data_IF_363883763484
#
_entry.id   IF_363883763484
#
_cell.length_a   1.000
_cell.length_b   1.000
_cell.length_c   1.000
_cell.angle_alpha   90.00
_cell.angle_beta   90.00
_cell.angle_gamma   90.00
#
_symmetry.space_group_name_H-M   'P 1'
#
loop_
_entity.id
_entity.type
_entity.pdbx_description
1 polymer ?
#
# COMPACT_ATOMS: atom_id res chain seq x y z
N UNK A 1 11.97 -23.72 2.75
CA UNK A 1 11.09 -23.42 3.29
C UNK A 1 10.97 -21.99 3.09
N UNK A 2 9.75 -21.22 2.72
CA UNK A 2 9.86 -19.45 2.10
C UNK A 2 10.13 -19.17 3.60
N UNK A 3 10.51 -18.24 4.10
CA UNK A 3 10.43 -17.10 5.26
C UNK A 3 9.83 -16.05 4.51
N UNK A 4 8.68 -15.65 5.18
CA UNK A 4 7.82 -14.57 5.25
C UNK A 4 8.14 -13.64 6.03
N UNK A 5 8.18 -12.44 6.15
CA UNK A 5 8.40 -10.91 6.96
C UNK A 5 7.53 -10.20 6.46
N UNK A 6 6.93 -9.28 7.45
CA UNK A 6 6.54 -8.02 7.17
C UNK A 6 6.84 -7.21 8.47
N UNK A 7 7.07 -5.63 7.91
CA UNK A 7 7.36 -4.98 8.64
C UNK A 7 7.37 -3.47 8.28
N UNK A 8 7.38 -2.64 9.11
CA UNK A 8 7.88 -0.96 8.54
C UNK A 8 8.51 -0.63 7.91
N UNK A 9 8.43 0.27 6.85
CA UNK A 9 9.46 1.23 6.16
C UNK A 9 10.84 1.70 7.07
N UNK A 10 12.05 1.27 6.90
CA UNK A 10 12.66 1.84 7.90
C UNK A 10 13.94 2.64 6.75
N UNK A 11 14.14 3.74 7.53
CA UNK A 11 15.38 4.37 7.18
C UNK A 11 16.64 3.52 6.36
N UNK A 12 16.76 2.53 7.31
CA UNK A 12 18.01 1.84 6.81
C UNK A 12 17.70 0.63 5.23
N UNK A 13 16.56 1.25 5.02
CA UNK A 13 16.17 0.19 3.53
C UNK A 13 17.48 0.55 2.30
N UNK A 14 17.85 -0.21 2.03
CA UNK A 14 18.80 0.03 1.14
C UNK A 14 18.60 0.03 -0.36
N UNK A 15 19.60 -1.02 -1.17
CA UNK A 15 19.88 -0.87 -2.87
C UNK A 15 18.54 -2.04 -2.88
N UNK A 16 18.62 -2.92 -2.28
CA UNK A 16 17.84 -4.34 -2.33
C UNK A 16 15.62 -3.39 -2.88
N UNK A 17 15.56 -2.37 -1.55
CA UNK A 17 13.86 -2.08 -1.76
C UNK A 17 14.27 -0.79 -3.19
N UNK A 18 15.26 0.20 -3.15
CA UNK A 18 15.21 0.83 -4.59
C UNK A 18 15.26 0.08 -5.83
N UNK A 19 15.89 -1.65 -5.59
CA UNK A 19 15.51 -2.21 -7.28
C UNK A 19 14.56 -2.69 -7.58
N UNK A 20 13.83 -2.82 -6.31
CA UNK A 20 12.34 -3.26 -6.25
C UNK A 20 11.13 -2.32 -6.82
N UNK A 21 11.78 -0.87 -6.44
CA UNK A 21 10.55 0.09 -6.72
C UNK A 21 11.32 0.40 -7.98
N UNK A 22 12.40 0.08 -8.87
CA UNK A 22 12.48 0.55 -10.17
C UNK A 22 12.16 -0.74 -10.64
N UNK A 23 12.04 -1.82 -10.17
CA UNK A 23 10.82 -2.99 -11.17
C UNK A 23 9.54 -2.62 -10.94
N UNK A 24 8.91 -2.32 -10.48
CA UNK A 24 7.30 -1.56 -10.48
C UNK A 24 7.56 -0.39 -11.24
N UNK A 25 6.50 -0.47 -12.12
CA UNK A 25 5.89 0.74 -12.12
C UNK A 25 6.01 1.97 -12.34
N UNK A 26 5.62 3.48 -12.54
CA UNK A 26 5.55 4.23 -11.87
C UNK A 26 4.19 4.63 -11.33
N UNK A 27 2.98 4.32 -12.00
CA UNK A 27 1.57 4.45 -11.87
C UNK A 27 1.24 3.01 -12.52
N UNK A 28 0.40 2.02 -11.65
CA UNK A 28 -0.04 0.87 -11.85
C UNK A 28 -1.40 0.75 -10.97
N UNK A 29 -2.53 1.06 -12.05
CA UNK A 29 -4.01 0.70 -11.37
C UNK A 29 -4.17 2.00 -10.35
N UNK A 30 -3.49 3.09 -9.93
CA UNK A 30 -3.19 3.80 -9.88
C UNK A 30 -3.04 3.87 -8.09
N UNK A 31 -1.58 2.82 -7.80
CA UNK A 31 -0.71 2.58 -7.25
C UNK A 31 0.96 3.86 -7.56
N UNK A 32 0.49 4.73 -7.26
CA UNK A 32 1.85 5.88 -7.70
C UNK A 32 3.50 5.03 -6.61
N UNK A 33 4.44 5.32 -7.81
CA UNK A 33 5.36 4.62 -7.71
C UNK A 33 6.36 6.32 -7.70
N UNK A 34 6.60 7.14 -7.07
CA UNK A 34 7.30 8.22 -7.31
C UNK A 34 9.14 8.08 -7.49
N UNK A 35 9.49 7.20 -7.39
CA UNK A 35 11.03 6.53 -7.57
C UNK A 35 11.55 5.97 -8.59
N UNK A 36 10.26 5.35 -9.44
CA UNK A 36 10.71 4.77 -10.36
C UNK A 36 11.39 6.10 -11.26
N UNK A 37 12.20 5.34 -11.94
CA UNK A 37 13.30 6.33 -12.97
C UNK A 37 14.38 7.36 -12.27
N UNK A 38 14.08 7.16 -10.90
CA UNK A 38 14.89 8.44 -10.50
C UNK A 38 16.30 7.76 -9.66
N UNK A 39 17.19 9.13 -9.66
CA UNK A 39 18.36 8.40 -9.09
C UNK A 39 18.47 7.47 -7.62
N UNK A 40 19.32 6.96 -7.09
CA UNK A 40 19.32 6.90 -5.55
C UNK A 40 19.11 7.88 -4.17
N UNK A 41 19.93 8.84 -4.67
CA UNK A 41 19.79 10.01 -3.96
C UNK A 41 18.35 10.79 -4.03
N UNK A 42 17.77 10.37 -4.83
CA UNK A 42 16.66 10.48 -4.77
C UNK A 42 15.49 9.98 -4.22
N UNK A 43 16.02 8.71 -4.27
CA UNK A 43 15.17 7.56 -3.35
C UNK A 43 15.66 8.01 -2.08
N UNK A 44 16.59 7.82 -1.57
CA UNK A 44 17.20 8.24 -0.18
C UNK A 44 15.88 9.57 0.54
N UNK A 45 15.91 10.49 -0.50
CA UNK A 45 15.13 11.56 0.24
C UNK A 45 13.54 11.01 0.48
N UNK A 46 13.56 10.21 -0.18
CA UNK A 46 11.79 9.44 -0.57
C UNK A 46 11.76 8.64 0.98
N UNK A 47 12.59 8.08 0.79
CA UNK A 47 12.55 7.11 2.21
C UNK A 47 12.66 7.70 2.85
N UNK A 48 13.35 8.88 3.61
CA UNK A 48 13.29 9.23 5.12
C UNK A 48 11.78 10.40 5.28
N UNK A 49 11.69 10.99 3.59
CA UNK A 49 10.10 11.42 3.82
C UNK A 49 8.83 10.41 4.05
N UNK A 50 9.10 9.62 3.75
CA UNK A 50 7.89 8.34 3.93
C UNK A 50 7.98 8.01 5.32
N UNK A 51 8.99 7.58 5.90
CA UNK A 51 9.27 7.15 7.10
C UNK A 51 8.60 8.32 8.48
N UNK A 52 8.98 10.09 8.11
CA UNK A 52 8.62 10.92 9.07
C UNK A 52 7.02 10.96 8.61
N UNK A 53 6.52 10.42 7.88
CA UNK A 53 5.15 11.25 7.43
C UNK A 53 4.42 9.99 8.67
N UNK A 54 4.90 8.88 8.57
CA UNK A 54 4.32 7.98 9.57
C UNK A 54 4.32 8.74 10.42
N UNK A 55 5.08 9.05 11.02
CA UNK A 55 5.18 9.58 12.49
C UNK A 55 4.38 10.99 12.85
N UNK A 56 3.67 11.47 11.75
CA UNK A 56 2.95 12.81 12.22
C UNK A 56 1.66 12.47 12.31
N UNK A 57 0.91 13.55 12.91
CA UNK A 57 -0.81 13.34 13.47
C UNK A 57 -1.19 14.72 12.84
N UNK A 58 -2.57 14.20 12.31
CA UNK A 58 -3.32 15.49 11.76
C UNK A 58 -3.04 15.43 10.35
N UNK A 59 -3.37 16.77 9.72
CA UNK A 59 -2.83 16.70 7.66
C UNK A 59 -1.88 17.18 8.10
N UNK A 60 -1.10 16.58 6.91
CA UNK A 60 0.12 17.61 6.68
C UNK A 60 0.29 18.38 5.37
N UNK A 61 0.69 19.27 5.72
CA UNK A 61 0.60 20.59 4.27
C UNK A 61 -0.84 20.95 4.36
N UNK A 62 -1.72 20.74 5.41
CA UNK A 62 -3.16 21.27 4.74
C UNK A 62 -3.96 19.68 4.37
N UNK A 63 -3.51 19.25 3.85
CA UNK A 63 -4.34 18.45 3.34
C UNK A 63 -3.95 16.80 3.15
N UNK A 64 -2.61 16.26 3.34
CA UNK A 64 -1.92 15.24 3.14
C UNK A 64 -2.29 14.60 4.39
N UNK A 65 -2.45 13.41 4.40
CA UNK A 65 -2.97 12.55 5.15
C UNK A 65 -1.34 11.41 6.02
N UNK A 66 -1.48 11.43 7.35
CA UNK A 66 -0.14 10.54 7.65
C UNK A 66 -0.48 9.07 6.65
N UNK A 67 0.49 8.51 6.19
CA UNK A 67 0.22 6.91 6.04
C UNK A 67 2.08 6.29 6.61
N UNK A 68 1.94 4.97 6.81
CA UNK A 68 2.36 3.81 7.27
C UNK A 68 2.76 2.97 6.41
N UNK A 69 3.97 3.07 5.91
CA UNK A 69 4.89 2.24 4.78
C UNK A 69 4.99 1.15 5.25
N UNK A 70 4.77 -0.29 4.61
CA UNK A 70 5.06 -1.83 5.35
C UNK A 70 5.67 -2.57 4.07
N UNK A 71 6.68 -3.20 4.50
CA UNK A 71 7.03 -3.91 3.35
C UNK A 71 6.86 -5.55 3.42
N UNK A 72 6.88 -6.30 2.49
CA UNK A 72 6.87 -7.96 2.55
C UNK A 72 7.98 -8.35 2.17
N UNK A 73 8.69 -9.42 2.74
CA UNK A 73 10.03 -9.88 2.02
C UNK A 73 9.54 -11.49 2.32
N UNK A 74 10.30 -11.90 1.49
CA UNK A 74 10.21 -13.72 0.96
C UNK A 74 11.72 -13.68 1.37
N UNK A 75 12.25 -14.55 2.16
CA UNK A 75 13.41 -14.94 2.19
C UNK A 75 14.40 -13.81 2.24
N UNK A 76 13.99 -12.98 3.20
CA UNK A 76 15.35 -11.42 2.99
C UNK A 76 14.78 -10.83 1.89
N UNK A 77 14.26 -10.34 1.02
CA UNK A 77 14.09 -10.40 0.15
C UNK A 77 12.66 -9.02 -0.26
N UNK A 78 12.81 -7.80 -0.50
CA UNK A 78 11.23 -7.33 -0.53
C UNK A 78 10.47 -7.75 -1.96
N UNK A 79 9.40 -8.21 -1.79
CA UNK A 79 8.93 -8.73 -2.99
C UNK A 79 7.22 -8.03 -2.99
N UNK A 80 6.98 -6.81 -1.74
CA UNK A 80 5.70 -6.24 -2.22
C UNK A 80 5.82 -4.70 -1.10
N UNK A 81 4.88 -3.96 -1.35
CA UNK A 81 4.78 -2.99 -0.28
C UNK A 81 3.54 -2.13 -0.33
N UNK A 82 3.24 -1.95 0.89
CA UNK A 82 1.60 -1.31 1.05
C UNK A 82 1.70 -0.24 2.33
N UNK A 83 0.73 0.85 2.15
CA UNK A 83 0.28 1.87 2.79
C UNK A 83 -0.85 1.82 3.03
N UNK A 84 -0.92 2.63 4.66
CA UNK A 84 -2.27 2.31 5.04
C UNK A 84 -1.91 3.93 5.53
N UNK A 85 -3.12 4.99 4.98
CA UNK A 85 -3.48 6.24 5.48
C UNK A 85 -4.40 5.90 6.97
N UNK A 86 -3.88 6.65 7.56
CA UNK A 86 -4.13 6.28 8.76
C UNK A 86 -6.06 7.35 9.02
N UNK A 87 -6.09 7.73 8.31
CA UNK A 87 -8.12 7.96 8.52
C UNK A 87 -8.00 8.85 6.67
N UNK A 88 -9.60 8.95 7.08
CA UNK A 88 -10.00 9.80 5.43
C UNK A 88 -10.25 10.91 5.27
N UNK A 89 -9.99 11.41 4.38
CA UNK A 89 -10.76 12.91 3.72
C UNK A 89 -11.40 12.63 2.82
N UNK A 90 -12.62 13.82 2.28
CA UNK A 90 -13.50 13.38 1.69
C UNK A 90 -12.82 13.18 0.01
N UNK A 91 -11.68 13.94 -0.04
CA UNK A 91 -10.82 13.52 -1.59
C UNK A 91 -10.62 12.03 -1.64
N UNK A 92 -10.40 11.32 -0.26
CA UNK A 92 -9.49 9.56 0.11
C UNK A 92 -11.24 8.75 -0.41
N UNK A 93 -12.27 9.20 0.26
CA UNK A 93 -13.63 8.73 0.44
C UNK A 93 -13.70 8.89 -1.34
N UNK A 94 -13.32 9.41 -2.19
CA UNK A 94 -13.89 9.55 -3.89
C UNK A 94 -12.59 8.52 -4.53
N UNK A 95 -11.37 9.15 -3.94
CA UNK A 95 -10.50 8.03 -5.21
C UNK A 95 -9.32 7.62 -3.65
N UNK A 96 -8.60 6.59 -3.56
CA UNK A 96 -7.73 6.12 -2.89
C UNK A 96 -7.86 5.31 -1.96
N UNK A 97 -8.92 5.62 -1.27
CA UNK A 97 -9.08 4.70 0.58
C UNK A 97 -8.18 5.02 1.16
N UNK A 98 -8.20 4.01 2.33
CA UNK A 98 -7.18 4.05 3.56
C UNK A 98 -5.83 3.05 2.80
N UNK A 99 -5.87 2.17 1.94
CA UNK A 99 -5.14 0.84 1.86
C UNK A 99 -4.48 1.21 0.21
N UNK A 100 -3.31 1.05 -0.22
CA UNK A 100 -2.68 0.93 -1.52
C UNK A 100 -1.49 -0.23 -1.03
N UNK A 101 -1.76 -1.19 -2.31
CA UNK A 101 -0.72 -2.16 -1.93
C UNK A 101 -0.38 -2.95 -3.70
N UNK A 102 0.77 -2.91 -3.57
CA UNK A 102 1.45 -3.77 -4.79
C UNK A 102 2.68 -4.57 -4.56
N UNK A 103 2.30 -5.90 -5.36
CA UNK A 103 3.75 -6.95 -5.17
C UNK A 103 4.39 -6.58 -6.38
N UNK A 104 5.88 -6.99 -6.04
CA UNK A 104 6.91 -6.83 -7.52
C UNK A 104 6.25 -7.78 -8.71
N UNK A 105 6.68 -7.32 -9.77
CA UNK A 105 5.93 -8.15 -11.02
C UNK A 105 6.95 -9.49 -10.73
N UNK A 106 7.78 -9.49 -10.96
CA UNK A 106 8.72 -10.95 -10.36
C UNK A 106 7.92 -12.05 -9.82
N UNK A 107 7.55 -11.62 -8.34
CA UNK A 107 6.93 -12.36 -7.41
C UNK A 107 5.60 -12.67 -7.36
N UNK A 108 5.18 -11.83 -8.51
CA UNK A 108 3.32 -12.01 -8.76
C UNK A 108 2.75 -13.25 -9.21
N UNK A 109 1.52 -13.59 -8.90
CA UNK A 109 0.68 -14.77 -9.10
C UNK A 109 1.25 -16.31 -8.46
N UNK A 110 1.51 -15.76 -6.64
CA UNK A 110 1.49 -16.77 -6.08
C UNK A 110 0.58 -16.36 -4.95
N UNK A 111 -0.06 -15.65 -4.92
CA UNK A 111 -1.08 -15.40 -3.57
C UNK A 111 -0.56 -14.33 -2.26
N UNK A 112 0.64 -13.66 -3.19
CA UNK A 112 1.26 -12.37 -2.25
C UNK A 112 0.46 -11.22 -1.84
N UNK A 113 -0.58 -11.36 -2.85
CA UNK A 113 -1.25 -9.82 -2.58
C UNK A 113 -2.31 -9.75 -1.35
N UNK A 114 -3.04 -11.62 -1.64
CA UNK A 114 -3.85 -11.38 -0.64
C UNK A 114 -2.88 -11.58 0.99
N UNK A 115 -2.08 -12.31 1.08
CA UNK A 115 -0.96 -12.51 1.84
C UNK A 115 -0.48 -11.15 2.78
N UNK A 116 -0.46 -10.07 1.72
CA UNK A 116 -0.01 -8.73 2.05
C UNK A 116 -1.65 -8.17 2.63
N UNK A 117 -2.46 -7.81 2.12
CA UNK A 117 -3.51 -7.16 2.10
C UNK A 117 -4.11 -7.88 3.72
N UNK A 118 -4.10 -8.93 3.90
CA UNK A 118 -4.74 -9.64 5.05
C UNK A 118 -3.37 -9.03 6.49
N UNK A 119 -2.13 -8.89 6.16
CA UNK A 119 -1.20 -7.89 7.24
C UNK A 119 -1.62 -6.86 7.70
N UNK A 120 -2.00 -6.16 6.63
CA UNK A 120 -2.78 -4.77 6.04
C UNK A 120 -3.68 -4.11 7.18
N UNK A 121 -4.37 -5.10 7.37
CA UNK A 121 -6.04 -5.40 7.71
C UNK A 121 -4.99 -4.98 9.49
N UNK A 122 -4.73 -6.01 9.37
CA UNK A 122 -4.12 -6.15 10.86
C UNK A 122 -3.37 -4.89 11.41
N UNK A 123 -2.63 -4.35 10.69
CA UNK A 123 -2.00 -3.34 11.37
C UNK A 123 -2.62 -1.87 11.23
N UNK A 124 -3.37 -2.06 10.58
CA UNK A 124 -4.54 -1.02 10.49
C UNK A 124 -5.27 -0.22 11.43
N UNK A 125 -5.62 -1.77 12.26
CA UNK A 125 -6.50 -1.94 13.26
C UNK A 125 -5.46 -1.55 14.55
N UNK A 126 -4.20 -1.36 14.64
CA UNK A 126 -3.16 -1.09 15.56
C UNK A 126 -3.36 0.16 15.55
N UNK A 127 -3.44 0.87 14.06
CA UNK A 127 -3.19 2.46 13.69
C UNK A 127 -4.44 3.07 14.78
N UNK A 128 -5.59 2.18 14.60
CA UNK A 128 -6.47 2.94 15.36
C UNK A 128 -8.06 3.03 13.80
N UNK A 129 -7.60 2.71 12.99
CA UNK A 129 -8.55 2.74 11.57
C UNK A 129 -9.76 1.18 12.19
N UNK A 130 -11.03 2.23 12.30
CA UNK A 130 -11.79 0.91 12.22
C UNK A 130 -12.74 0.42 10.98
N UNK A 131 -12.72 1.24 9.90
CA UNK A 131 -13.06 0.87 8.58
C UNK A 131 -12.24 1.01 7.05
N UNK A 132 -11.66 -0.02 7.29
CA UNK A 132 -10.81 0.35 5.75
C UNK A 132 -11.43 0.41 4.50
N UNK A 133 -11.42 1.56 3.86
CA UNK A 133 -11.84 1.88 2.48
C UNK A 133 -10.82 1.22 1.19
N UNK A 134 -10.89 0.19 0.38
CA UNK A 134 -10.47 0.56 -0.48
C UNK A 134 -11.20 0.93 -2.07
N UNK A 135 -10.58 1.32 -2.85
CA UNK A 135 -10.93 2.33 -4.03
C UNK A 135 -10.37 1.65 -5.30
N UNK A 136 -11.05 0.50 -6.31
CA UNK A 136 -10.06 -0.14 -7.38
C UNK A 136 -10.87 -0.24 -8.28
N UNK A 137 -9.90 0.44 -9.07
CA UNK A 137 -10.39 0.44 -10.72
C UNK A 137 -11.57 -0.58 -11.38
N UNK A 138 -12.13 -0.92 -12.27
CA UNK A 138 -13.06 -2.05 -12.53
C UNK A 138 -12.57 -2.97 -13.19
N UNK A 139 -11.11 -2.47 -13.95
CA UNK A 139 -10.88 -3.70 -14.66
C UNK A 139 -9.49 -4.64 -14.03
N UNK A 140 -9.23 -3.24 -12.73
CA UNK A 140 -8.04 -4.49 -11.56
C UNK A 140 -9.52 -5.50 -10.48
N UNK A 141 -9.15 -6.84 -11.54
CA UNK A 141 -10.01 -7.73 -11.09
C UNK A 141 -9.00 -8.68 -9.94
N UNK A 142 -8.00 -8.67 -10.32
CA UNK A 142 -6.70 -9.72 -8.76
C UNK A 142 -6.87 -8.79 -7.98
N UNK A 143 -7.14 -7.34 -7.23
CA UNK A 143 -7.03 -6.93 -6.48
C UNK A 143 -8.56 -6.74 -5.68
N UNK A 144 -9.48 -6.63 -6.63
CA UNK A 144 -11.26 -7.18 -6.17
C UNK A 144 -11.19 -8.50 -5.38
N UNK A 145 -11.20 -9.43 -6.49
CA UNK A 145 -10.65 -10.44 -5.30
C UNK A 145 -10.39 -10.69 -4.17
N UNK A 146 -9.06 -9.92 -4.32
CA UNK A 146 -8.01 -9.94 -3.00
C UNK A 146 -8.71 -9.08 -1.73
N UNK A 147 -9.46 -8.23 -2.12
CA UNK A 147 -10.41 -7.68 -0.97
C UNK A 147 -11.33 -7.51 -0.74
N UNK A 148 -12.12 -8.81 -1.53
CA UNK A 148 -13.50 -9.88 -1.68
C UNK A 148 -12.82 -10.76 -0.54
N UNK A 149 -11.79 -11.70 -0.55
CA UNK A 149 -11.10 -12.60 0.00
C UNK A 149 -10.40 -12.17 1.43
N UNK A 150 -10.54 -10.92 1.81
CA UNK A 150 -10.11 -10.21 3.07
C UNK A 150 -11.22 -9.87 3.71
N UNK A 151 -12.76 -10.05 3.62
CA UNK A 151 -14.25 -9.62 4.07
C UNK A 151 -14.02 -8.62 3.47
N UNK A 152 -14.13 -8.43 2.35
CA UNK A 152 -14.32 -7.14 1.85
C UNK A 152 -16.03 -7.17 1.42
N UNK A 153 -16.41 -5.92 1.79
CA UNK A 153 -18.04 -5.84 1.42
C UNK A 153 -18.27 -4.59 0.14
N UNK A 154 -18.79 -4.72 -1.09
CA UNK A 154 -18.98 -3.92 -1.94
C UNK A 154 -20.15 -3.18 -1.68
N UNK A 155 -19.80 -1.66 -1.58
CA UNK A 155 -20.78 -0.43 -1.07
C UNK A 155 -21.19 0.19 -2.25
N UNK A 156 -20.57 0.10 -3.53
CA UNK A 156 -20.75 0.66 -4.92
C UNK A 156 -19.95 0.62 -5.55
N UNK A 157 -20.09 0.85 -6.76
CA UNK A 157 -19.64 0.23 -8.11
C UNK A 157 -20.09 1.28 -9.24
N UNK A 158 -18.92 2.56 -9.53
CA UNK A 158 -19.18 3.26 -10.19
C UNK A 158 -18.65 2.99 -11.69
N UNK A 159 -19.01 3.83 -12.78
CA UNK A 159 -18.45 3.63 -14.20
C UNK A 159 -16.94 3.34 -14.21
N UNK A 160 -16.54 3.70 -12.95
CA UNK A 160 -14.60 3.89 -12.53
C UNK A 160 -14.17 2.66 -12.37
N UNK A 161 -14.60 2.58 -10.88
CA UNK A 161 -14.17 1.67 -9.58
C UNK A 161 -15.12 0.98 -8.84
N UNK A 162 -14.56 0.35 -8.05
CA UNK A 162 -15.22 -0.09 -6.86
C UNK A 162 -15.15 0.34 -5.54
N UNK A 163 -15.91 0.54 -4.61
CA UNK A 163 -15.80 0.86 -3.34
C UNK A 163 -16.15 -0.44 -2.30
N UNK A 164 -14.64 -0.80 -1.84
CA UNK A 164 -15.17 -1.89 -0.98
C UNK A 164 -14.49 -1.47 0.40
N UNK A 165 -15.43 -2.20 1.48
CA UNK A 165 -14.87 -1.87 2.85
C UNK A 165 -14.83 -3.06 3.40
N UNK A 166 -13.44 -3.04 4.26
CA UNK A 166 -13.38 -4.02 5.26
C UNK A 166 -13.26 -3.23 6.90
N UNK A 167 -14.66 -4.11 7.40
CA UNK A 167 -14.73 -3.46 8.83
C UNK A 167 -13.65 -4.61 10.18
N UNK A 168 -13.16 -3.90 10.64
CA UNK A 168 -11.97 -4.48 11.63
C UNK A 168 -12.58 -4.68 12.68
#
# INVERSE_FOLDING_TARGET
MMCMEIRKLSVDDGQELYDMLQELPADENGFINSVHGKAYDEYRVWLENSVRNSEQTGLIDGWKVPQTTFLLFENGKPVGLGRVRHFLTDALLEHGGNVGYTIRPSARNRGLGKKLLAFLVVESRKIGVDHLLLTIQNHNIPSIHVALANGGRIERITDDRHYIWIDL
#
